data_IF_146280418638
#
_entry.id   IF_146280418638
#
_cell.length_a   1.000
_cell.length_b   1.000
_cell.length_c   1.000
_cell.angle_alpha   90.00
_cell.angle_beta   90.00
_cell.angle_gamma   90.00
#
_symmetry.space_group_name_H-M   'P 1'
#
loop_
_entity.id
_entity.type
_entity.pdbx_description
1 polymer ?
#
# COMPACT_ATOMS: atom_id res chain seq x y z
N UNK A 1 8.86 -18.09 11.77
CA UNK A 1 8.67 -16.98 11.34
C UNK A 1 9.07 -15.65 10.35
N UNK A 2 9.85 -14.85 10.54
CA UNK A 2 11.04 -14.84 9.29
C UNK A 2 11.21 -15.11 8.02
N UNK A 3 11.85 -16.27 8.06
CA UNK A 3 11.31 -17.05 7.11
C UNK A 3 10.00 -17.08 6.23
N UNK A 4 8.79 -16.94 6.82
CA UNK A 4 8.04 -17.70 6.43
C UNK A 4 7.37 -16.10 5.55
N UNK A 5 7.98 -14.74 6.25
CA UNK A 5 7.86 -13.72 5.52
C UNK A 5 8.73 -12.81 4.18
N UNK A 6 9.85 -13.74 4.61
CA UNK A 6 11.17 -13.79 3.32
C UNK A 6 10.59 -14.61 1.80
N UNK A 7 9.97 -15.64 2.53
CA UNK A 7 9.07 -16.60 1.52
C UNK A 7 7.99 -16.09 0.55
N UNK A 8 7.27 -15.40 1.57
CA UNK A 8 5.84 -14.81 0.89
C UNK A 8 6.16 -13.48 0.27
N UNK A 9 7.47 -12.80 1.04
CA UNK A 9 7.30 -11.52 -0.37
C UNK A 9 8.35 -12.16 -1.28
N UNK A 10 8.91 -12.86 -1.15
CA UNK A 10 9.47 -13.12 -2.89
C UNK A 10 8.55 -14.50 -3.67
N UNK A 11 7.44 -14.72 -3.06
CA UNK A 11 6.22 -15.62 -3.98
C UNK A 11 5.76 -14.45 -4.50
N UNK A 12 5.54 -13.62 -3.21
CA UNK A 12 4.53 -11.78 -4.42
C UNK A 12 5.31 -11.76 -5.45
N UNK A 13 5.70 -11.56 -5.31
CA UNK A 13 7.39 -10.65 -6.41
C UNK A 13 7.35 -11.11 -7.28
N UNK A 14 7.40 -12.96 -7.40
CA UNK A 14 7.88 -13.43 -8.33
C UNK A 14 6.71 -14.01 -9.35
N UNK A 15 4.84 -14.31 -8.79
CA UNK A 15 3.86 -14.44 -9.30
C UNK A 15 3.86 -12.95 -10.21
N UNK A 16 3.99 -11.89 -9.64
CA UNK A 16 4.20 -10.45 -9.99
C UNK A 16 4.44 -10.30 -11.46
N UNK A 17 6.27 -10.92 -11.48
CA UNK A 17 7.14 -10.75 -12.43
C UNK A 17 6.76 -11.71 -13.67
N UNK A 18 6.39 -12.96 -13.31
CA UNK A 18 5.83 -13.92 -14.38
C UNK A 18 4.61 -13.58 -14.99
N UNK A 19 3.52 -13.62 -14.17
CA UNK A 19 2.13 -13.22 -14.86
C UNK A 19 1.81 -11.68 -15.57
N UNK A 20 2.72 -10.73 -15.28
CA UNK A 20 2.97 -9.33 -15.65
C UNK A 20 1.87 -8.41 -15.01
N UNK A 21 1.44 -8.91 -13.63
CA UNK A 21 -0.25 -8.20 -12.76
C UNK A 21 0.57 -6.53 -12.58
N UNK A 22 -0.36 -6.22 -12.55
CA UNK A 22 -0.54 -4.76 -12.00
C UNK A 22 -0.06 -5.44 -10.25
N UNK A 23 0.88 -4.55 -9.59
CA UNK A 23 1.54 -5.10 -8.18
C UNK A 23 0.04 -4.00 -7.20
N UNK A 24 -0.56 -3.68 -7.43
CA UNK A 24 -2.20 -3.08 -6.98
C UNK A 24 -3.54 -3.10 -8.05
N UNK A 25 -4.51 -3.28 -7.43
CA UNK A 25 -5.83 -3.03 -8.10
C UNK A 25 -6.24 -1.46 -8.58
N UNK A 26 -5.21 -1.24 -9.72
CA UNK A 26 -6.08 -0.14 -10.29
C UNK A 26 -6.95 -0.20 -11.17
N UNK A 27 -7.95 0.52 -9.85
CA UNK A 27 -9.40 0.47 -10.09
C UNK A 27 -10.15 1.14 -11.58
N UNK A 28 -8.97 1.89 -11.95
CA UNK A 28 -9.08 2.91 -13.08
C UNK A 28 -8.60 1.83 -14.48
N UNK A 29 -8.26 0.76 -14.40
CA UNK A 29 -8.01 -0.44 -15.72
C UNK A 29 -9.37 -0.82 -16.37
N UNK A 30 -9.80 -0.30 -17.86
CA UNK A 30 -11.11 -0.87 -18.14
C UNK A 30 -11.73 -2.29 -18.47
N UNK A 31 -10.53 -3.50 -18.04
CA UNK A 31 -10.61 -4.32 -18.18
C UNK A 31 -10.85 -5.43 -16.73
N UNK A 32 -12.18 -5.39 -16.77
CA UNK A 32 -12.68 -6.21 -15.43
C UNK A 32 -12.17 -7.90 -15.06
N UNK A 33 -12.01 -8.86 -16.61
CA UNK A 33 -11.51 -10.00 -15.89
C UNK A 33 -9.85 -10.07 -15.71
N UNK A 34 -9.14 -9.46 -15.39
CA UNK A 34 -8.07 -9.16 -15.00
C UNK A 34 -8.55 -8.28 -13.77
N UNK A 35 -9.01 -7.39 -13.65
CA UNK A 35 -9.15 -6.96 -12.13
C UNK A 35 -9.43 -7.99 -10.81
N UNK A 36 -10.60 -8.74 -11.24
CA UNK A 36 -11.33 -9.87 -10.92
C UNK A 36 -10.12 -11.28 -10.55
N UNK A 37 -9.21 -11.48 -11.57
CA UNK A 37 -7.96 -12.13 -11.77
C UNK A 37 -6.85 -11.80 -11.10
N UNK A 38 -6.61 -10.72 -11.04
CA UNK A 38 -5.61 -10.15 -9.92
C UNK A 38 -6.25 -10.03 -8.59
N UNK A 39 -7.64 -9.52 -8.22
CA UNK A 39 -7.89 -9.53 -7.20
C UNK A 39 -8.06 -11.03 -6.36
N UNK A 40 -8.45 -12.00 -7.30
CA UNK A 40 -8.51 -13.50 -6.90
C UNK A 40 -7.40 -14.29 -6.34
N UNK A 41 -6.63 -13.80 -7.20
CA UNK A 41 -5.26 -14.68 -7.67
C UNK A 41 -3.64 -13.74 -6.82
N UNK A 42 -4.05 -12.45 -6.55
CA UNK A 42 -3.09 -12.26 -5.98
C UNK A 42 -3.26 -11.13 -4.54
N UNK A 43 -4.22 -10.73 -4.91
CA UNK A 43 -5.01 -9.72 -3.15
C UNK A 43 -5.48 -10.66 -2.81
N UNK A 44 -6.46 -11.61 -2.65
CA UNK A 44 -7.47 -11.84 -1.52
C UNK A 44 -6.71 -13.30 -1.14
N UNK A 45 -5.36 -13.99 -1.46
CA UNK A 45 -5.10 -15.06 -0.76
C UNK A 45 -3.99 -14.98 0.40
N UNK A 46 -4.23 -15.60 1.53
CA UNK A 46 -4.33 -15.71 2.88
C UNK A 46 -2.69 -15.51 3.13
N UNK A 47 -1.88 -16.00 1.85
CA UNK A 47 -0.44 -16.22 1.72
C UNK A 47 0.43 -14.44 1.49
N UNK A 48 -0.66 -13.28 0.78
CA UNK A 48 -0.22 -12.10 0.59
C UNK A 48 -0.71 -11.18 2.04
N UNK A 49 -1.50 -11.93 2.91
CA UNK A 49 -1.20 -11.37 4.13
C UNK A 49 -0.08 -11.48 5.51
N UNK A 50 0.09 -12.55 5.62
CA UNK A 50 1.23 -13.53 6.11
C UNK A 50 2.52 -12.43 6.73
N UNK A 51 3.03 -11.42 5.19
CA UNK A 51 4.07 -10.61 5.99
C UNK A 51 3.31 -9.27 7.09
N UNK A 52 2.56 -9.37 6.74
CA UNK A 52 2.12 -7.92 7.72
C UNK A 52 1.29 -9.05 9.09
N UNK A 53 0.84 -10.20 8.83
CA UNK A 53 0.77 -10.56 10.80
C UNK A 53 1.81 -11.10 11.19
N UNK A 54 2.82 -11.73 10.47
CA UNK A 54 4.08 -12.09 10.97
C UNK A 54 4.80 -10.94 11.61
N UNK A 55 4.85 -9.67 10.67
CA UNK A 55 5.56 -8.97 10.96
C UNK A 55 5.29 -8.30 12.33
N UNK A 56 4.01 -8.27 12.27
CA UNK A 56 3.19 -7.85 13.73
C UNK A 56 3.89 -8.53 15.08
N UNK A 57 3.46 -9.96 14.73
CA UNK A 57 3.91 -10.83 15.87
C UNK A 57 5.08 -11.15 16.77
N UNK A 58 5.99 -10.47 15.47
CA UNK A 58 7.59 -10.64 15.69
C UNK A 58 8.04 -9.79 16.63
N UNK A 59 7.55 -8.22 16.28
CA UNK A 59 7.04 -6.67 17.38
C UNK A 59 6.34 -7.09 18.54
N UNK A 60 5.75 -7.76 18.35
CA UNK A 60 4.48 -8.65 19.77
C UNK A 60 5.39 -8.90 20.76
N UNK A 61 6.20 -10.28 20.21
CA UNK A 61 7.03 -11.10 20.83
C UNK A 61 8.59 -9.90 21.66
N UNK A 62 8.86 -9.44 20.47
CA UNK A 62 9.58 -8.42 20.77
C UNK A 62 9.26 -7.41 22.00
N UNK A 63 8.29 -6.79 22.04
CA UNK A 63 7.94 -5.78 23.29
C UNK A 63 7.34 -6.86 24.13
N UNK A 64 6.95 -8.27 24.23
CA UNK A 64 6.87 -8.41 25.69
C UNK A 64 8.16 -8.57 26.12
N UNK A 65 9.67 -8.81 25.52
CA UNK A 65 11.10 -8.73 26.37
C UNK A 65 11.73 -7.54 25.73
N UNK A 66 11.45 -6.78 26.95
CA UNK A 66 11.88 -5.14 26.53
C UNK A 66 13.87 -5.50 26.91
N UNK A 67 14.08 -5.01 25.61
CA UNK A 67 15.53 -5.46 25.26
C UNK A 67 15.72 -3.59 25.56
N UNK A 68 17.04 -3.31 26.09
CA UNK A 68 18.02 -2.08 26.05
C UNK A 68 18.50 -1.85 25.13
N UNK A 69 17.57 -0.88 24.07
CA UNK A 69 18.06 -0.48 22.63
C UNK A 69 18.35 0.79 22.83
N UNK A 70 20.16 0.84 22.03
CA UNK A 70 20.61 2.33 22.13
C UNK A 70 19.91 3.35 21.74
N UNK A 71 20.40 4.96 22.05
CA UNK A 71 19.49 5.74 20.76
C UNK A 71 19.62 6.01 19.75
N UNK A 72 21.13 5.46 19.11
CA UNK A 72 21.66 5.30 17.97
C UNK A 72 20.77 4.15 16.98
N UNK A 73 20.20 3.24 17.93
CA UNK A 73 19.44 2.29 16.99
C UNK A 73 17.87 2.39 17.01
N UNK A 74 17.42 3.20 17.91
CA UNK A 74 15.86 3.97 18.17
C UNK A 74 16.07 4.93 16.48
N UNK A 75 16.59 5.93 16.47
CA UNK A 75 16.83 6.63 15.60
C UNK A 75 16.89 6.34 14.34
N UNK A 76 17.96 4.95 13.70
CA UNK A 76 18.13 4.08 12.71
C UNK A 76 16.47 3.73 12.72
N UNK A 77 15.84 3.25 13.53
CA UNK A 77 14.92 2.25 13.15
C UNK A 77 14.07 3.63 12.79
N UNK A 78 13.77 4.64 13.75
CA UNK A 78 12.79 5.91 13.16
C UNK A 78 12.59 6.08 11.66
N UNK A 79 13.83 6.62 11.09
CA UNK A 79 14.20 6.92 9.51
C UNK A 79 13.86 5.82 8.90
N UNK A 80 14.27 4.53 9.19
CA UNK A 80 13.94 3.30 8.26
C UNK A 80 12.17 2.91 8.27
N UNK A 81 11.50 3.41 9.51
CA UNK A 81 10.16 3.01 10.03
C UNK A 81 9.43 4.26 8.51
N UNK A 82 9.70 5.75 8.95
CA UNK A 82 9.35 6.45 7.94
C UNK A 82 9.71 6.53 6.19
N UNK A 83 10.79 6.18 6.11
CA UNK A 83 11.37 6.35 4.42
C UNK A 83 10.26 4.51 4.15
N UNK A 84 10.09 3.61 5.01
CA UNK A 84 9.16 2.76 4.27
C UNK A 84 7.73 2.71 4.33
N UNK A 85 7.44 3.37 5.15
CA UNK A 85 5.78 3.61 5.32
C UNK A 85 5.89 4.74 3.87
N UNK A 86 6.73 5.87 3.91
CA UNK A 86 6.52 6.81 2.56
C UNK A 86 6.67 6.16 1.35
N UNK A 87 7.94 5.27 1.14
CA UNK A 87 7.79 4.64 -0.08
C UNK A 87 7.01 3.85 -0.44
N UNK A 88 5.97 3.17 0.75
CA UNK A 88 4.63 2.04 0.97
C UNK A 88 3.40 3.29 0.27
N UNK A 89 3.78 3.99 0.45
CA UNK A 89 2.10 5.78 0.02
C UNK A 89 2.66 5.78 -1.15
N UNK A 90 3.67 6.65 -1.77
CA UNK A 90 3.97 7.65 -2.46
C UNK A 90 4.78 6.64 -4.08
N UNK A 91 5.07 5.17 -3.52
CA UNK A 91 5.64 4.65 -4.79
C UNK A 91 5.15 4.09 -5.92
N UNK A 92 3.14 4.64 -5.84
CA UNK A 92 2.16 4.30 -6.62
C UNK A 92 2.08 5.86 -7.21
N UNK A 93 2.53 6.57 -7.14
CA UNK A 93 1.92 8.43 -7.36
C UNK A 93 2.37 8.29 -8.95
N UNK A 94 3.79 7.84 -9.10
CA UNK A 94 4.01 7.83 -10.63
C UNK A 94 3.39 7.11 -11.78
N UNK A 95 2.77 5.95 -11.08
CA UNK A 95 2.11 5.00 -12.12
C UNK A 95 0.36 6.03 -11.77
N UNK A 96 -0.07 6.26 -10.83
CA UNK A 96 -1.08 6.88 -11.23
C UNK A 96 -1.18 8.54 -12.17
N UNK A 97 0.17 9.41 -12.67
CA UNK A 97 0.21 10.35 -13.57
C UNK A 97 0.10 9.88 -14.74
N UNK A 98 0.49 8.38 -15.13
CA UNK A 98 -0.05 8.21 -16.36
C UNK A 98 1.14 7.14 -17.49
N UNK A 99 2.21 7.18 -15.96
CA UNK A 99 3.19 6.03 -16.45
C UNK A 99 3.19 4.74 -16.26
N UNK A 100 3.09 3.93 -17.70
CA UNK A 100 3.08 1.98 -17.51
C UNK A 100 3.95 2.11 -16.34
N UNK A 101 3.96 0.55 -15.21
CA UNK A 101 5.21 0.50 -14.65
C UNK A 101 5.91 -0.49 -15.20
N UNK A 102 7.12 -0.64 -15.38
CA UNK A 102 7.96 -1.68 -15.73
C UNK A 102 7.66 -2.95 -14.94
N UNK A 103 7.77 -4.21 -15.47
CA UNK A 103 7.71 -5.58 -15.09
C UNK A 103 8.36 -5.68 -13.99
N UNK A 104 9.58 -4.97 -13.77
CA UNK A 104 10.60 -4.90 -12.63
C UNK A 104 10.18 -4.27 -11.35
N UNK A 105 10.06 -3.20 -11.39
CA UNK A 105 9.47 -2.05 -10.58
C UNK A 105 7.82 -2.65 -10.07
N UNK A 106 6.91 -2.94 -10.72
CA UNK A 106 5.64 -4.00 -10.55
C UNK A 106 6.19 -5.03 -9.35
N UNK A 107 6.95 -5.88 -9.51
CA UNK A 107 7.32 -7.29 -8.70
C UNK A 107 8.31 -6.76 -7.44
N UNK A 108 9.22 -5.62 -7.60
CA UNK A 108 9.82 -5.39 -6.43
C UNK A 108 8.85 -4.64 -5.35
N UNK A 109 7.85 -3.63 -5.76
CA UNK A 109 6.65 -3.09 -5.41
C UNK A 109 5.64 -3.87 -4.63
N UNK A 110 4.97 -4.98 -5.38
CA UNK A 110 4.23 -6.28 -5.34
C UNK A 110 4.37 -7.19 -3.95
N UNK A 111 5.84 -7.11 -3.73
CA UNK A 111 6.89 -8.31 -2.32
C UNK A 111 6.75 -7.40 -1.52
N UNK A 112 7.18 -6.11 -1.41
CA UNK A 112 7.81 -5.46 -0.62
C UNK A 112 7.15 -4.26 -0.06
N UNK A 113 6.47 -3.56 -0.33
CA UNK A 113 5.24 -2.38 0.36
C UNK A 113 4.32 -2.65 1.02
N UNK A 114 3.83 -4.23 1.33
CA UNK A 114 3.17 -5.02 2.19
C UNK A 114 3.97 -5.01 3.50
N UNK A 115 4.89 -5.55 3.06
CA UNK A 115 5.85 -6.11 4.47
C UNK A 115 6.82 -4.69 5.17
N UNK A 116 7.28 -3.03 4.30
CA UNK A 116 7.28 -2.29 4.37
C UNK A 116 6.25 -1.18 4.99
N UNK A 117 4.97 -1.72 4.86
CA UNK A 117 4.19 -0.90 5.72
C UNK A 117 3.87 -1.42 7.10
N UNK A 118 3.96 -2.73 6.78
CA UNK A 118 3.61 -3.66 7.97
C UNK A 118 4.93 -3.36 9.37
N UNK A 119 5.91 -3.54 8.83
CA UNK A 119 7.50 -2.39 9.59
C UNK A 119 7.29 -1.61 10.34
N UNK A 120 6.84 -0.52 9.30
CA UNK A 120 6.96 0.67 10.09
C UNK A 120 5.80 0.98 11.26
N UNK A 121 4.79 0.28 10.36
CA UNK A 121 3.62 0.17 11.79
C UNK A 121 3.76 -0.51 12.88
N UNK A 122 4.41 -1.88 12.90
CA UNK A 122 4.94 -2.17 13.92
C UNK A 122 6.25 -1.85 14.78
N UNK A 123 6.76 -1.21 14.19
CA UNK A 123 7.73 -0.10 15.08
C UNK A 123 7.33 0.60 15.65
N UNK A 124 6.30 1.66 15.17
CA UNK A 124 5.48 2.19 16.26
C UNK A 124 4.89 1.68 17.30
N UNK A 125 4.38 0.91 16.69
CA UNK A 125 3.54 0.16 18.28
C UNK A 125 4.47 -0.46 19.13
N UNK A 126 5.60 -1.20 19.07
CA UNK A 126 6.62 -1.52 19.47
C UNK A 126 7.42 -0.10 20.13
N UNK A 127 7.26 1.04 20.04
CA UNK A 127 8.23 2.11 20.49
C UNK A 127 7.23 2.57 21.56
N UNK A 128 5.59 2.55 21.15
CA UNK A 128 4.80 3.24 21.92
C UNK A 128 4.71 2.42 23.06
N UNK A 129 4.48 0.75 23.07
CA UNK A 129 4.16 -0.19 24.19
C UNK A 129 5.63 -0.28 25.08
N UNK A 130 6.65 0.17 24.59
CA UNK A 130 8.08 0.24 24.98
C UNK A 130 8.76 1.64 25.82
N UNK A 131 7.40 2.30 25.99
CA UNK A 131 7.39 3.67 26.58
C UNK A 131 8.95 4.64 25.61
N UNK A 132 9.33 4.45 24.11
CA UNK A 132 10.22 5.12 23.63
C UNK A 132 9.53 5.27 22.48
N UNK A 133 7.93 5.49 22.46
CA UNK A 133 7.49 6.58 21.79
C UNK A 133 7.27 7.94 21.40
N UNK A 134 7.71 8.37 22.94
CA UNK A 134 7.54 10.00 23.17
C UNK A 134 6.27 10.80 22.55
N UNK A 135 6.35 11.51 21.99
CA UNK A 135 5.58 12.15 21.21
C UNK A 135 5.31 11.67 20.39
N UNK A 136 4.79 10.41 19.71
CA UNK A 136 4.58 9.74 19.18
C UNK A 136 3.32 9.25 19.58
N UNK A 137 3.73 8.38 21.02
CA UNK A 137 2.89 7.88 21.66
C UNK A 137 1.64 8.73 22.34
N UNK A 138 2.24 9.86 22.61
CA UNK A 138 1.09 11.19 23.64
C UNK A 138 0.06 11.67 21.95
N UNK A 139 0.38 11.81 20.71
CA UNK A 139 0.21 11.81 19.33
C UNK A 139 -1.25 10.66 19.71
N UNK A 140 -1.33 9.44 19.06
CA UNK A 140 -2.04 8.40 19.23
C UNK A 140 -2.66 8.35 20.41
N UNK A 141 -2.46 8.59 21.21
CA UNK A 141 -3.16 8.78 22.61
C UNK A 141 -4.33 9.78 22.91
N UNK A 142 -4.19 11.01 22.16
CA UNK A 142 -5.12 11.89 21.57
C UNK A 142 -6.86 11.40 22.00
N UNK A 143 -7.71 11.49 22.30
CA UNK A 143 -8.80 11.40 22.29
C UNK A 143 -9.68 11.71 21.10
N UNK A 144 -8.99 12.95 20.17
CA UNK A 144 -9.38 12.76 18.74
C UNK A 144 -9.47 11.81 17.95
N UNK A 145 -8.79 11.01 18.11
CA UNK A 145 -8.45 9.50 17.05
C UNK A 145 -9.84 9.06 17.52
N UNK A 146 -10.26 8.79 18.86
CA UNK A 146 -11.35 7.82 18.95
C UNK A 146 -12.55 7.61 18.16
N UNK A 147 -13.08 9.29 18.09
CA UNK A 147 -14.14 9.29 16.78
C UNK A 147 -13.86 8.69 15.59
N UNK A 148 -12.62 9.56 15.38
CA UNK A 148 -11.75 9.43 13.83
C UNK A 148 -11.35 7.73 13.52
N UNK A 149 -11.05 6.94 14.47
CA UNK A 149 -11.24 5.28 14.57
C UNK A 149 -12.39 5.21 14.02
N UNK A 150 -13.64 5.14 14.70
CA UNK A 150 -14.98 4.61 14.17
C UNK A 150 -15.06 5.28 12.57
N UNK A 151 -15.29 6.39 12.96
CA UNK A 151 -15.24 7.60 11.27
C UNK A 151 -14.13 6.27 10.18
N UNK A 152 -12.99 6.21 10.25
CA UNK A 152 -12.53 5.07 9.49
C UNK A 152 -12.54 4.03 8.98
N UNK A 153 -13.45 3.46 10.23
CA UNK A 153 -13.82 2.10 9.98
C UNK A 153 -15.22 2.17 9.08
N UNK A 154 -16.42 2.95 9.66
CA UNK A 154 -17.13 3.51 8.47
C UNK A 154 -17.39 3.64 7.09
N UNK A 155 -16.24 4.08 6.79
CA UNK A 155 -15.65 4.44 5.40
C UNK A 155 -15.02 3.23 5.02
N UNK A 156 -14.04 2.14 5.71
CA UNK A 156 -14.19 0.92 5.62
C UNK A 156 -14.88 0.44 4.87
N UNK A 157 -16.35 -0.05 5.56
CA UNK A 157 -17.17 -0.53 5.37
C UNK A 157 -17.79 -0.44 4.03
N UNK A 158 -18.01 0.94 3.20
CA UNK A 158 -18.88 1.71 2.32
C UNK A 158 -17.81 1.80 0.90
N UNK A 159 -16.44 2.12 1.51
CA UNK A 159 -15.52 2.04 0.47
C UNK A 159 -15.35 0.91 -0.89
N UNK A 160 -15.23 0.37 -1.01
CA UNK A 160 -16.05 -1.02 -2.06
C UNK A 160 -16.76 -0.70 -3.10
N UNK A 161 -17.79 -0.24 -1.96
CA UNK A 161 -19.09 0.16 -3.14
C UNK A 161 -18.61 1.73 -3.59
N UNK A 162 -18.55 2.21 -2.99
CA UNK A 162 -18.05 4.28 -3.98
C UNK A 162 -16.88 3.76 -4.66
N UNK A 163 -15.72 2.69 -4.74
CA UNK A 163 -14.74 2.53 -5.49
C UNK A 163 -15.65 1.98 -6.72
N UNK A 164 -16.54 1.17 -6.44
CA UNK A 164 -17.06 0.35 -7.57
C UNK A 164 -18.18 1.29 -8.82
N UNK A 165 -18.51 2.21 -7.78
CA UNK A 165 -19.87 2.86 -8.30
C UNK A 165 -18.93 4.20 -8.69
N UNK A 166 -17.78 4.51 -8.35
CA UNK A 166 -16.72 5.69 -9.36
C UNK A 166 -16.33 4.85 -10.68
N UNK A 167 -16.02 4.14 -11.11
CA UNK A 167 -15.93 2.78 -12.28
C UNK A 167 -16.11 3.31 -12.80
N UNK A 168 -17.58 2.89 -12.47
CA UNK A 168 -18.59 2.30 -13.68
C UNK A 168 -19.22 4.13 -14.21
N UNK A 169 -19.29 5.34 -13.36
CA UNK A 169 -19.17 6.62 -13.47
C UNK A 169 -18.32 6.70 -14.61
N UNK A 170 -17.03 6.83 -14.09
CA UNK A 170 -15.51 7.05 -14.58
C UNK A 170 -15.46 6.39 -16.46
N UNK A 171 -16.36 5.36 -16.36
CA UNK A 171 -16.47 4.44 -17.96
C UNK A 171 -17.26 5.41 -18.81
N UNK A 172 -18.92 5.64 -18.14
CA UNK A 172 -19.68 6.18 -18.41
C UNK A 172 -18.94 7.71 -19.20
N UNK A 173 -18.21 8.47 -18.78
CA UNK A 173 -17.63 9.57 -18.74
C UNK A 173 -16.82 9.82 -19.58
N UNK A 174 -15.99 8.12 -19.64
CA UNK A 174 -14.72 8.12 -21.33
C UNK A 174 -15.63 8.02 -22.08
N UNK A 175 -16.86 6.70 -22.43
CA UNK A 175 -17.54 6.95 -23.24
C UNK A 175 -18.61 7.86 -24.10
N UNK A 176 -19.13 8.51 -23.28
CA UNK A 176 -19.50 9.64 -23.86
C UNK A 176 -18.92 11.22 -23.75
N UNK A 177 -17.33 11.39 -24.82
CA UNK A 177 -16.68 12.34 -24.94
C UNK A 177 -16.13 12.09 -26.46
N UNK A 178 -17.82 12.36 -27.46
CA UNK A 178 -17.22 12.04 -28.57
C UNK A 178 -16.16 13.02 -29.22
N UNK A 179 -16.77 14.36 -28.46
CA UNK A 179 -15.75 15.98 -28.76
C UNK A 179 -14.16 15.57 -28.48
N UNK A 180 -13.75 14.74 -27.76
CA UNK A 180 -12.09 14.72 -27.73
C UNK A 180 -11.25 13.81 -28.95
N UNK A 181 -12.12 12.66 -29.37
CA UNK A 181 -12.26 12.14 -30.19
C UNK A 181 -11.46 12.85 -31.34
N UNK A 182 -12.37 14.07 -31.87
CA UNK A 182 -12.49 15.22 -32.99
C UNK A 182 -11.77 15.93 -33.29
N UNK A 183 -10.84 16.33 -31.99
CA UNK A 183 -9.96 17.27 -32.15
C UNK A 183 -7.70 16.76 -32.48
N UNK A 184 -7.80 16.62 -33.56
CA UNK A 184 -6.37 16.41 -34.33
C UNK A 184 -5.68 18.01 -34.07
N UNK A 185 -6.50 18.93 -33.40
CA UNK A 185 -6.33 20.64 -34.81
C UNK A 185 -5.38 21.28 -33.58
N UNK A 186 -5.04 20.68 -32.19
CA UNK A 186 -4.98 21.79 -31.27
C UNK A 186 -3.41 21.28 -30.45
N UNK A 187 -2.79 20.14 -30.69
CA UNK A 187 -1.28 19.61 -30.68
C UNK A 187 -0.34 20.01 -31.44
N UNK A 188 -0.65 20.69 -32.36
CA UNK A 188 0.35 20.99 -33.70
C UNK A 188 0.98 23.07 -33.58
N UNK A 189 0.17 23.42 -32.47
CA UNK A 189 0.40 25.19 -32.19
C UNK A 189 1.48 25.20 -31.73
N UNK A 190 1.98 23.76 -30.11
CA UNK A 190 3.21 24.44 -29.48
C UNK A 190 4.76 23.85 -29.89
N UNK A 191 4.89 23.49 -31.18
CA UNK A 191 5.62 22.89 -31.52
C UNK A 191 6.27 24.33 -32.89
N UNK A 192 6.46 25.32 -32.30
CA UNK A 192 7.28 26.11 -33.34
C UNK A 192 8.37 26.84 -31.95
#
# INVERSE_FOLDING_TARGET
MAAIVIATCAASGLVTYINGYMPFTVILTTDIKSLIDTSLHVYQKAFAHAPALFTGVIFGCLAARTHQLSRNIQAFMWTVSAISASASLFGVYTWSSGRAPEPLESAVYAGLHRFAWAFAVSWVMYACATGRGGLVNRMLAWPLFYPLARLSYAVYLVHYLLLAVNTVLSRERKTHQPFLHRLPFIKNHDRI
#
